data_IF_426383988817
#
_entry.id   IF_426383988817
#
_cell.length_a   1.000
_cell.length_b   1.000
_cell.length_c   1.000
_cell.angle_alpha   90.00
_cell.angle_beta   90.00
_cell.angle_gamma   90.00
#
_symmetry.space_group_name_H-M   'P 1'
#
loop_
_entity.id
_entity.type
_entity.pdbx_description
1 polymer ?
#
# COMPACT_ATOMS: atom_id res chain seq x y z
N UNK A 1 -10.50 -12.69 35.89
CA UNK A 1 -9.69 -13.82 35.50
C UNK A 1 -11.01 -14.92 34.64
N UNK A 2 -11.34 -14.70 33.77
CA UNK A 2 -12.02 -15.83 33.52
C UNK A 2 -10.94 -17.06 32.39
N UNK A 3 -10.77 -17.90 32.64
CA UNK A 3 -9.75 -19.13 32.21
C UNK A 3 -10.22 -18.56 30.69
N UNK A 4 -8.97 -18.44 29.65
CA UNK A 4 -8.95 -17.96 28.35
C UNK A 4 -9.26 -19.71 27.83
N UNK A 5 -10.63 -19.52 27.53
CA UNK A 5 -11.13 -21.04 26.39
C UNK A 5 -10.21 -20.36 25.26
N UNK A 6 -9.74 -21.45 25.03
CA UNK A 6 -8.71 -22.00 23.86
C UNK A 6 -9.65 -21.97 23.30
N UNK A 7 -9.05 -21.18 22.00
CA UNK A 7 -9.92 -20.94 20.75
C UNK A 7 -10.05 -22.24 19.58
N UNK A 8 -11.52 -22.44 19.88
CA UNK A 8 -11.89 -23.65 18.97
C UNK A 8 -11.70 -23.57 17.74
N UNK A 9 -11.13 -24.68 16.88
CA UNK A 9 -10.93 -24.54 15.70
C UNK A 9 -12.05 -25.12 14.78
N UNK A 10 -12.62 -24.69 13.58
CA UNK A 10 -13.75 -25.28 12.78
C UNK A 10 -13.28 -25.64 11.73
N UNK A 11 -12.00 -25.70 11.86
CA UNK A 11 -11.61 -26.62 10.77
C UNK A 11 -11.32 -28.24 10.86
N UNK A 12 -11.69 -29.36 10.02
CA UNK A 12 -11.42 -30.59 10.35
C UNK A 12 -9.88 -31.00 10.39
N UNK A 13 -9.29 -31.85 10.82
CA UNK A 13 -7.88 -32.32 11.04
C UNK A 13 -7.72 -32.39 9.72
N UNK A 14 -6.14 -32.76 9.39
CA UNK A 14 -5.75 -33.34 7.71
C UNK A 14 -5.81 -34.68 8.15
N UNK A 15 -5.95 -35.56 9.16
CA UNK A 15 -6.06 -36.64 9.02
C UNK A 15 -6.95 -37.16 8.56
N UNK A 16 -8.66 -36.64 8.90
CA UNK A 16 -9.55 -37.28 8.21
C UNK A 16 -9.89 -36.74 6.54
N UNK A 17 -11.16 -37.54 6.21
CA UNK A 17 -11.53 -37.50 5.42
C UNK A 17 -12.04 -36.51 4.84
N UNK A 18 -12.29 -35.51 5.34
CA UNK A 18 -13.32 -34.11 4.75
C UNK A 18 -12.69 -33.51 4.05
N UNK A 19 -11.13 -33.18 4.27
CA UNK A 19 -9.94 -32.63 3.11
C UNK A 19 -10.47 -33.81 1.82
N UNK A 20 -10.70 -32.55 1.10
CA UNK A 20 -11.30 -33.31 -0.60
C UNK A 20 -9.95 -33.10 -1.74
N UNK A 21 -9.42 -33.66 -2.72
CA UNK A 21 -8.80 -32.42 -3.88
C UNK A 21 -9.74 -31.97 -4.70
N UNK A 22 -9.54 -30.70 -5.35
CA UNK A 22 -10.07 -30.39 -6.13
C UNK A 22 -9.55 -29.54 -7.80
N UNK A 23 -10.29 -30.07 -8.72
CA UNK A 23 -9.50 -29.76 -9.61
C UNK A 23 -10.51 -29.18 -10.96
N UNK A 24 -10.01 -28.44 -11.50
CA UNK A 24 -10.93 -27.56 -12.53
C UNK A 24 -11.33 -28.46 -13.80
N UNK A 25 -10.15 -29.42 -13.74
CA UNK A 25 -10.40 -30.51 -15.31
C UNK A 25 -8.88 -31.36 -15.00
N UNK A 26 -9.09 -32.92 -15.09
CA UNK A 26 -8.40 -33.92 -15.31
C UNK A 26 -6.89 -33.44 -15.48
N UNK A 27 -6.96 -32.32 -16.66
CA UNK A 27 -5.41 -32.34 -17.09
C UNK A 27 -4.16 -31.24 -16.46
N UNK A 28 -5.54 -30.24 -15.90
CA UNK A 28 -4.56 -29.71 -15.12
C UNK A 28 -4.47 -29.97 -13.05
N UNK A 29 -4.48 -31.13 -13.45
CA UNK A 29 -4.68 -31.77 -11.98
C UNK A 29 -3.05 -31.84 -11.24
N UNK A 30 -2.56 -31.83 -10.61
CA UNK A 30 -1.02 -31.25 -9.74
C UNK A 30 -1.30 -33.07 -8.94
N UNK A 31 -0.18 -33.25 -8.23
CA UNK A 31 -0.10 -34.31 -7.79
C UNK A 31 -0.75 -34.06 -6.22
N UNK A 32 -1.62 -34.67 -5.44
CA UNK A 32 -2.01 -34.33 -4.40
C UNK A 32 -1.78 -35.36 -3.53
N UNK A 33 -1.08 -35.08 -2.15
CA UNK A 33 -0.36 -36.76 -1.46
C UNK A 33 -0.89 -36.29 0.49
N UNK A 34 -1.23 -37.13 1.20
CA UNK A 34 -1.45 -36.74 2.03
C UNK A 34 0.06 -37.65 3.25
N UNK A 35 0.89 -37.02 3.77
CA UNK A 35 2.04 -37.56 4.64
C UNK A 35 1.94 -37.07 6.03
N UNK A 36 1.98 -38.68 6.55
CA UNK A 36 2.23 -38.72 7.85
C UNK A 36 3.68 -38.70 8.38
N UNK A 37 3.70 -37.99 9.52
CA UNK A 37 4.87 -37.26 10.07
C UNK A 37 4.63 -37.80 11.28
N UNK A 38 4.54 -38.53 12.04
CA UNK A 38 4.76 -39.18 13.56
C UNK A 38 2.61 -39.00 13.88
N UNK A 39 2.68 -38.19 14.46
CA UNK A 39 0.98 -37.85 15.03
C UNK A 39 0.60 -36.45 13.83
N UNK A 40 1.30 -36.11 13.22
CA UNK A 40 1.19 -34.93 12.09
C UNK A 40 0.88 -35.47 10.82
N UNK A 41 -0.61 -35.17 10.49
CA UNK A 41 -0.87 -35.07 8.80
C UNK A 41 -0.80 -33.47 8.06
N UNK A 42 -0.45 -34.09 6.90
CA UNK A 42 0.15 -32.41 6.34
C UNK A 42 -0.47 -33.23 4.51
N UNK A 43 -1.30 -31.93 4.35
CA UNK A 43 -1.77 -32.36 2.93
C UNK A 43 -0.87 -31.79 1.89
N UNK A 44 -0.40 -32.18 0.80
CA UNK A 44 0.80 -31.40 -0.28
C UNK A 44 0.17 -31.55 -1.55
N UNK A 45 0.98 -30.29 -1.93
CA UNK A 45 0.35 -30.26 -3.80
C UNK A 45 1.94 -29.81 -4.14
N UNK A 46 2.10 -30.80 -5.37
CA UNK A 46 2.70 -30.13 -6.24
C UNK A 46 2.41 -30.43 -7.93
N UNK A 47 3.63 -29.67 -8.48
CA UNK A 47 3.17 -29.06 -10.02
C UNK A 47 4.27 -30.23 -10.40
N UNK A 48 5.07 -30.94 -10.16
CA UNK A 48 5.55 -32.14 -10.73
C UNK A 48 6.29 -31.55 -12.38
N UNK A 49 6.77 -29.90 -12.27
CA UNK A 49 7.48 -29.57 -13.61
C UNK A 49 6.30 -29.34 -14.70
N UNK A 50 5.01 -29.37 -14.32
CA UNK A 50 4.05 -28.10 -15.46
C UNK A 50 3.33 -27.17 -14.65
N UNK A 51 3.79 -26.20 -14.86
CA UNK A 51 3.25 -24.70 -15.07
C UNK A 51 1.82 -24.49 -14.81
N UNK A 52 1.44 -25.12 -15.49
CA UNK A 52 -0.26 -25.17 -16.02
C UNK A 52 -0.67 -25.87 -14.83
N UNK A 53 -0.18 -26.71 -13.74
CA UNK A 53 -0.78 -27.53 -12.86
C UNK A 53 -1.62 -26.55 -11.77
N UNK A 54 -2.63 -26.69 -11.53
CA UNK A 54 -3.48 -25.95 -10.72
C UNK A 54 -4.58 -26.65 -9.93
N UNK A 55 -4.69 -26.92 -8.40
CA UNK A 55 -5.89 -27.19 -7.94
C UNK A 55 -5.84 -26.71 -6.52
N UNK A 56 -6.78 -27.51 -5.78
CA UNK A 56 -6.84 -27.06 -4.08
C UNK A 56 -7.20 -28.43 -3.41
N UNK A 57 -6.58 -28.36 -1.89
CA UNK A 57 -7.20 -29.23 -0.92
C UNK A 57 -8.21 -28.69 -0.38
N UNK A 58 -9.51 -28.76 -0.32
CA UNK A 58 -10.69 -27.62 0.15
C UNK A 58 -11.61 -28.71 1.25
N UNK A 59 -12.06 -28.29 2.23
CA UNK A 59 -13.38 -28.67 2.77
C UNK A 59 -14.36 -27.84 3.31
N UNK A 60 -15.90 -27.80 3.75
CA UNK A 60 -16.87 -26.88 3.88
C UNK A 60 -16.94 -27.34 5.47
N UNK A 61 -17.49 -25.78 5.87
CA UNK A 61 -17.72 -25.80 7.33
C UNK A 61 -19.10 -25.23 8.00
N UNK A 62 -19.58 -25.83 8.46
CA UNK A 62 -20.94 -25.19 9.15
C UNK A 62 -20.84 -24.40 10.22
N UNK A 63 -21.88 -23.33 10.66
CA UNK A 63 -22.40 -23.06 12.29
C UNK A 63 -21.12 -21.46 12.18
N UNK A 64 -21.14 -20.81 11.09
CA UNK A 64 -20.57 -19.55 11.05
C UNK A 64 -21.92 -18.76 11.37
N UNK A 65 -21.29 -17.52 12.25
CA UNK A 65 -21.78 -16.64 12.79
C UNK A 65 -21.50 -15.54 12.19
N UNK A 66 -22.78 -15.33 11.56
CA UNK A 66 -22.60 -13.49 10.61
C UNK A 66 -22.20 -12.88 11.10
N UNK A 67 -21.39 -11.77 10.57
CA UNK A 67 -21.29 -10.60 11.60
C UNK A 67 -19.68 -11.02 12.56
N UNK A 68 -19.71 -12.40 12.93
CA UNK A 68 -18.42 -13.03 13.19
C UNK A 68 -17.33 -12.25 13.02
N UNK A 69 -16.39 -11.95 14.20
CA UNK A 69 -15.24 -11.70 13.70
C UNK A 69 -13.90 -13.25 13.91
N UNK A 70 -13.79 -13.69 12.34
CA UNK A 70 -12.78 -14.80 12.79
C UNK A 70 -11.31 -14.82 12.59
N UNK A 71 -10.34 -15.38 12.89
CA UNK A 71 -8.91 -15.68 12.43
C UNK A 71 -8.90 -17.08 11.56
N UNK A 72 -8.62 -16.15 10.00
CA UNK A 72 -8.08 -17.00 9.45
C UNK A 72 -6.77 -17.44 9.01
N UNK A 73 -6.19 -18.63 9.65
CA UNK A 73 -4.63 -19.00 8.84
C UNK A 73 -4.57 -20.44 8.39
N UNK A 74 -3.30 -20.64 7.75
CA UNK A 74 -2.89 -21.74 7.17
C UNK A 74 -1.13 -21.38 7.52
N UNK A 75 -0.71 -22.90 7.73
CA UNK A 75 0.45 -22.87 8.31
C UNK A 75 1.28 -23.96 6.69
N UNK A 76 2.36 -23.72 6.59
CA UNK A 76 2.74 -24.63 4.76
C UNK A 76 4.38 -24.52 5.23
N UNK A 77 4.92 -25.00 4.58
CA UNK A 77 6.06 -24.99 3.71
C UNK A 77 6.26 -25.44 2.20
N UNK A 78 7.24 -24.92 1.75
CA UNK A 78 7.15 -25.35 0.35
C UNK A 78 8.55 -25.21 -0.32
N UNK A 79 8.86 -26.08 -1.26
CA UNK A 79 10.35 -26.31 -2.13
C UNK A 79 9.62 -25.48 -3.72
N UNK A 80 10.94 -24.98 -3.76
CA UNK A 80 10.90 -25.10 -5.81
C UNK A 80 9.73 -24.04 -5.96
N UNK A 81 9.06 -23.02 -5.06
CA UNK A 81 8.28 -22.28 -5.73
C UNK A 81 8.69 -20.77 -5.84
N UNK A 82 8.57 -20.54 -6.77
CA UNK A 82 8.67 -18.96 -7.84
C UNK A 82 8.47 -17.86 -6.93
N UNK A 83 7.05 -17.83 -6.80
CA UNK A 83 6.19 -16.77 -6.18
C UNK A 83 5.21 -17.32 -4.76
N UNK A 84 5.72 -17.20 -3.42
CA UNK A 84 4.81 -17.95 -2.78
C UNK A 84 3.48 -17.07 -2.64
N UNK A 85 3.19 -15.82 -3.04
CA UNK A 85 2.17 -14.72 -2.81
C UNK A 85 1.68 -15.27 -4.44
N UNK A 86 1.68 -15.58 -5.38
CA UNK A 86 0.94 -15.73 -6.15
C UNK A 86 0.35 -17.79 -6.48
N UNK A 87 1.09 -18.21 -5.75
CA UNK A 87 1.18 -19.88 -6.12
C UNK A 87 0.37 -20.68 -5.07
N UNK A 88 0.58 -19.85 -3.65
CA UNK A 88 0.28 -20.47 -2.85
C UNK A 88 -0.79 -19.58 -1.87
N UNK A 89 -2.37 -20.09 -2.22
CA UNK A 89 -3.25 -19.59 -1.14
C UNK A 89 -4.09 -20.17 -0.32
N UNK A 90 -4.85 -19.51 0.51
CA UNK A 90 -5.96 -19.84 1.50
C UNK A 90 -7.04 -19.09 0.97
N UNK A 91 -8.09 -19.26 0.71
CA UNK A 91 -9.31 -18.95 0.02
C UNK A 91 -10.62 -19.32 1.31
N UNK A 92 -11.01 -18.20 1.08
CA UNK A 92 -12.56 -18.74 2.24
C UNK A 92 -13.45 -17.98 1.63
N UNK A 93 -14.22 -19.02 1.27
CA UNK A 93 -15.77 -18.82 0.58
C UNK A 93 -17.06 -18.80 1.61
N UNK A 94 -17.27 -16.95 1.83
CA UNK A 94 -18.77 -16.96 3.00
C UNK A 94 -19.73 -17.56 2.06
N UNK A 95 -20.47 -18.08 2.62
CA UNK A 95 -21.77 -18.47 2.05
C UNK A 95 -23.15 -18.16 3.24
N UNK A 96 -24.49 -18.36 2.29
CA UNK A 96 -25.24 -18.54 3.02
C UNK A 96 -26.09 -19.60 3.83
N UNK A 97 -27.14 -19.95 4.04
CA UNK A 97 -27.80 -21.14 4.17
C UNK A 97 -28.20 -21.82 2.67
N UNK A 98 -28.50 -21.18 1.84
CA UNK A 98 -28.93 -22.46 0.50
C UNK A 98 -27.20 -22.11 -0.25
N UNK A 99 -26.17 -22.16 0.28
CA UNK A 99 -24.82 -22.18 -0.54
C UNK A 99 -24.26 -21.27 -1.85
N UNK A 100 -25.42 -20.46 -1.41
CA UNK A 100 -25.20 -19.27 -2.51
C UNK A 100 -23.58 -18.64 -1.69
N UNK A 101 -22.74 -17.41 -2.54
CA UNK A 101 -21.63 -17.43 -2.04
C UNK A 101 -22.13 -15.73 -1.80
N UNK A 102 -21.65 -15.61 -0.98
CA UNK A 102 -21.60 -14.13 -0.36
C UNK A 102 -20.53 -13.08 -0.45
N UNK A 103 -19.20 -13.65 0.05
CA UNK A 103 -17.97 -13.13 0.18
C UNK A 103 -16.65 -13.99 -0.25
N UNK A 104 -15.69 -14.19 -1.35
CA UNK A 104 -14.34 -14.78 -1.19
C UNK A 104 -13.21 -13.65 -0.98
N UNK A 105 -12.65 -14.52 -0.37
CA UNK A 105 -11.13 -13.59 -0.11
C UNK A 105 -9.80 -14.67 -0.10
N UNK A 106 -9.00 -13.80 -0.29
CA UNK A 106 -7.65 -14.36 -0.28
C UNK A 106 -7.40 -14.41 1.70
N UNK A 107 -6.74 -15.18 1.62
CA UNK A 107 -5.78 -14.64 3.23
C UNK A 107 -4.45 -14.15 2.96
N UNK A 108 -4.02 -13.10 3.16
CA UNK A 108 -3.08 -12.43 2.41
C UNK A 108 -2.09 -11.43 3.66
N UNK A 109 -2.02 -11.53 4.58
CA UNK A 109 -0.86 -11.34 5.70
C UNK A 109 0.44 -12.63 5.21
N UNK A 110 1.06 -12.19 5.03
CA UNK A 110 2.51 -13.45 4.80
C UNK A 110 3.62 -13.34 6.08
N UNK A 111 3.64 -14.45 6.50
CA UNK A 111 5.11 -13.82 7.57
C UNK A 111 5.46 -14.98 7.26
N UNK A 112 7.07 -15.25 7.96
CA UNK A 112 7.53 -16.40 7.93
C UNK A 112 7.79 -16.63 9.65
N UNK A 113 7.67 -17.57 9.89
CA UNK A 113 7.78 -18.36 11.72
C UNK A 113 9.26 -18.54 12.16
N UNK A 114 9.18 -18.30 13.13
CA UNK A 114 10.68 -18.49 13.82
C UNK A 114 11.09 -20.53 13.32
N UNK A 115 10.42 -21.17 12.91
CA UNK A 115 10.02 -22.73 12.97
C UNK A 115 10.44 -22.78 11.46
N UNK A 116 11.01 -21.90 10.74
CA UNK A 116 11.12 -21.83 9.16
C UNK A 116 9.63 -22.71 8.39
N UNK A 117 8.31 -22.19 9.00
CA UNK A 117 7.16 -22.37 8.01
C UNK A 117 6.83 -20.89 7.95
N UNK A 118 5.92 -20.73 6.71
CA UNK A 118 5.34 -19.70 6.35
C UNK A 118 4.10 -19.68 6.81
N UNK A 119 3.63 -18.53 6.84
CA UNK A 119 2.23 -18.48 7.68
C UNK A 119 1.08 -17.33 6.72
N UNK A 120 0.01 -17.84 6.67
CA UNK A 120 -1.40 -16.97 5.78
C UNK A 120 -1.76 -16.96 6.93
N UNK A 121 -2.29 -15.06 7.30
CA UNK A 121 -2.85 -14.69 8.59
C UNK A 121 -4.25 -13.83 7.66
N UNK A 122 -5.53 -13.70 8.30
CA UNK A 122 -6.23 -12.76 8.44
C UNK A 122 -7.34 -12.81 9.30
N UNK A 123 -7.29 -11.46 9.97
CA UNK A 123 -8.71 -11.19 10.87
C UNK A 123 -9.53 -10.58 9.73
N UNK A 124 -10.85 -11.21 10.02
CA UNK A 124 -12.02 -10.94 9.00
C UNK A 124 -13.17 -11.25 9.85
N UNK A 125 -14.48 -9.93 9.46
CA UNK A 125 -15.61 -10.00 9.50
C UNK A 125 -16.13 -10.79 8.81
N UNK A 126 -17.54 -12.10 9.19
CA UNK A 126 -17.92 -12.73 8.69
C UNK A 126 -18.80 -11.94 7.65
N UNK A 127 -19.52 -11.66 6.48
CA UNK A 127 -21.12 -11.50 6.01
C UNK A 127 -21.95 -11.82 6.82
N UNK A 128 -22.89 -10.56 7.00
CA UNK A 128 -23.94 -10.82 8.19
C UNK A 128 -25.03 -11.84 8.05
N UNK A 129 -24.98 -12.57 6.50
CA UNK A 129 -25.76 -13.50 6.31
C UNK A 129 -24.91 -14.99 6.05
N UNK A 130 -23.47 -15.13 6.54
CA UNK A 130 -23.04 -16.37 6.23
C UNK A 130 -23.48 -17.25 7.51
N UNK A 131 -23.54 -18.34 7.16
CA UNK A 131 -23.55 -19.62 8.36
C UNK A 131 -23.46 -20.64 7.57
N UNK A 132 -22.24 -20.49 6.78
CA UNK A 132 -20.99 -21.82 6.32
C UNK A 132 -19.94 -21.11 5.75
N UNK A 133 -18.73 -22.08 5.69
CA UNK A 133 -17.63 -21.06 4.82
C UNK A 133 -16.90 -22.87 4.32
N UNK A 134 -16.78 -22.15 2.56
CA UNK A 134 -15.71 -22.96 2.16
C UNK A 134 -14.07 -22.69 2.15
N UNK A 135 -13.17 -23.48 2.63
CA UNK A 135 -11.88 -23.11 2.68
C UNK A 135 -11.31 -23.67 1.70
N UNK A 136 -10.82 -23.20 0.84
CA UNK A 136 -9.85 -23.74 -0.02
C UNK A 136 -8.60 -23.32 0.42
N UNK A 137 -6.95 -24.69 0.39
CA UNK A 137 -5.67 -24.97 0.25
C UNK A 137 -5.15 -25.16 -1.57
N UNK A 138 -4.92 -23.90 -1.99
CA UNK A 138 -4.68 -23.74 -3.35
C UNK A 138 -3.19 -23.64 -4.01
N UNK A 139 -3.26 -24.60 -4.72
CA UNK A 139 -1.55 -24.25 -5.70
C UNK A 139 -2.02 -23.67 -6.92
N UNK A 140 -1.22 -22.92 -7.60
CA UNK A 140 -0.88 -22.72 -8.64
C UNK A 140 0.31 -21.93 -9.72
N UNK A 141 0.18 -22.15 -10.91
CA UNK A 141 1.52 -21.43 -11.38
C UNK A 141 2.97 -21.65 -10.81
N UNK A 142 2.84 -22.63 -10.57
CA UNK A 142 4.34 -23.26 -10.17
C UNK A 142 4.64 -24.18 -11.11
N UNK A 143 5.71 -24.25 -11.85
CA UNK A 143 6.35 -25.86 -12.61
C UNK A 143 6.72 -26.58 -11.62
N UNK A 144 8.16 -26.40 -10.52
CA UNK A 144 8.66 -26.87 -9.77
C UNK A 144 8.11 -27.09 -8.32
N UNK A 145 7.05 -26.41 -8.32
CA UNK A 145 6.92 -25.80 -6.73
C UNK A 145 6.10 -27.25 -6.37
N UNK A 146 6.52 -27.19 -4.97
CA UNK A 146 5.42 -28.29 -3.73
C UNK A 146 5.11 -27.31 -2.37
N UNK A 147 4.09 -27.55 -2.12
CA UNK A 147 3.32 -27.11 -1.11
C UNK A 147 2.91 -28.11 0.05
N UNK A 148 3.75 -27.75 1.09
CA UNK A 148 2.98 -29.04 2.04
C UNK A 148 2.48 -28.23 3.62
N UNK A 149 1.23 -28.21 3.33
CA UNK A 149 0.18 -27.69 4.47
C UNK A 149 0.42 -28.51 5.92
N UNK A 150 0.88 -27.75 6.87
CA UNK A 150 1.04 -28.57 8.33
C UNK A 150 -0.72 -28.37 8.85
N UNK A 151 -0.65 -26.85 8.82
CA UNK A 151 -2.13 -26.46 9.31
C UNK A 151 -3.03 -25.36 8.61
N UNK A 152 -4.29 -25.62 8.70
CA UNK A 152 -4.84 -24.38 8.98
C UNK A 152 -6.30 -24.42 10.07
N UNK A 153 -6.88 -23.06 10.16
CA UNK A 153 -7.38 -23.11 11.59
C UNK A 153 -8.71 -21.84 10.94
N UNK A 154 -9.77 -21.70 11.15
CA UNK A 154 -10.84 -20.61 11.49
C UNK A 154 -11.35 -20.53 12.68
N UNK A 155 -11.02 -19.75 13.68
CA UNK A 155 -11.20 -19.64 14.85
C UNK A 155 -12.08 -18.12 15.20
N UNK A 156 -12.75 -18.51 16.64
CA UNK A 156 -13.34 -17.32 16.99
C UNK A 156 -11.92 -15.74 17.16
N UNK A 157 -12.07 -14.56 16.45
CA UNK A 157 -11.53 -13.53 16.36
C UNK A 157 -11.89 -12.57 17.12
N UNK A 158 -11.26 -11.37 16.97
CA UNK A 158 -11.44 -10.00 17.25
C UNK A 158 -11.12 -8.93 16.06
N UNK A 159 -12.13 -8.32 15.84
CA UNK A 159 -12.14 -7.17 14.43
C UNK A 159 -10.80 -6.13 15.31
N UNK A 160 -9.70 -6.14 14.90
CA UNK A 160 -8.95 -4.56 15.21
C UNK A 160 -10.16 -3.53 15.04
N UNK A 161 -9.63 -2.38 16.42
CA UNK A 161 -10.64 -1.29 15.72
C UNK A 161 -10.33 -0.78 15.15
N UNK A 162 -11.50 -0.23 14.79
CA UNK A 162 -11.07 1.09 13.38
C UNK A 162 -10.29 1.67 13.67
N UNK A 163 -9.18 1.80 13.01
CA UNK A 163 -7.76 2.86 12.69
C UNK A 163 -8.46 4.31 11.71
N UNK A 164 -8.69 4.96 12.67
CA UNK A 164 -9.31 5.93 12.24
C UNK A 164 -8.03 7.17 11.99
N UNK A 165 -8.01 7.53 10.87
CA UNK A 165 -6.78 8.36 10.73
C UNK A 165 -6.99 9.59 10.30
N UNK A 166 -6.54 10.64 10.81
CA UNK A 166 -7.63 12.27 10.47
C UNK A 166 -5.82 12.64 9.60
N UNK A 167 -6.81 12.69 8.24
CA UNK A 167 -5.35 13.22 7.20
C UNK A 167 -5.37 14.52 6.57
N UNK A 168 -4.59 15.37 6.99
CA UNK A 168 -4.59 16.68 6.47
C UNK A 168 -3.48 16.76 5.10
N UNK A 169 -4.14 17.69 3.68
CA UNK A 169 -3.42 18.04 2.72
C UNK A 169 -3.31 19.19 2.64
N UNK A 170 -1.87 20.13 2.09
CA UNK A 170 -1.54 21.38 2.11
C UNK A 170 -2.09 21.91 1.02
N UNK A 171 -2.75 22.86 0.73
CA UNK A 171 -2.52 23.62 -1.18
C UNK A 171 -2.19 24.90 -0.34
N UNK A 172 -0.93 25.79 -0.66
CA UNK A 172 -0.21 26.87 -0.37
C UNK A 172 0.49 27.42 -1.31
N UNK A 173 0.54 28.90 -1.41
CA UNK A 173 1.68 29.56 -2.75
C UNK A 173 2.66 29.99 -1.76
N UNK A 174 3.83 29.46 -2.68
CA UNK A 174 5.20 29.96 -2.81
C UNK A 174 4.83 31.29 -2.23
N UNK A 175 6.39 32.44 -1.60
CA UNK A 175 6.40 33.62 -2.14
C UNK A 175 6.81 33.99 -3.49
N UNK A 176 6.22 34.93 -4.45
CA UNK A 176 6.35 35.17 -5.82
C UNK A 176 6.89 36.82 -5.35
N UNK A 177 6.67 37.66 -5.00
CA UNK A 177 6.75 39.24 -4.49
C UNK A 177 8.28 39.16 -4.38
N UNK A 178 8.77 38.71 -3.35
CA UNK A 178 10.18 38.85 -3.05
C UNK A 178 10.94 37.39 -3.10
N UNK A 179 11.42 37.47 -4.36
CA UNK A 179 12.42 36.68 -5.04
C UNK A 179 13.39 36.38 -4.42
N UNK A 180 13.63 35.24 -3.97
CA UNK A 180 14.84 35.05 -3.25
C UNK A 180 14.83 34.77 -1.43
N UNK A 181 13.33 35.09 -0.78
CA UNK A 181 13.31 35.09 0.15
C UNK A 181 12.87 33.72 0.95
N UNK A 182 14.24 32.99 1.10
CA UNK A 182 13.61 31.27 1.55
C UNK A 182 12.85 31.58 2.97
N UNK A 183 12.83 32.05 3.62
CA UNK A 183 12.08 32.33 5.41
C UNK A 183 10.82 32.72 5.22
N UNK A 184 10.16 33.36 4.32
CA UNK A 184 8.67 33.51 4.07
C UNK A 184 8.06 32.30 3.77
N UNK A 185 9.03 31.34 2.81
CA UNK A 185 7.79 30.35 2.33
C UNK A 185 7.93 28.81 3.45
N UNK A 186 9.12 29.25 4.12
CA UNK A 186 9.09 28.49 5.94
C UNK A 186 8.33 28.76 6.52
N UNK A 187 8.29 30.11 7.02
CA UNK A 187 6.98 30.86 7.58
C UNK A 187 5.75 30.34 7.35
N UNK A 188 5.38 30.38 6.41
CA UNK A 188 4.42 30.12 5.53
C UNK A 188 3.81 28.94 5.91
N UNK A 189 5.18 28.06 5.56
CA UNK A 189 4.95 26.09 5.89
C UNK A 189 4.59 26.01 7.61
N UNK A 190 5.51 27.02 8.06
CA UNK A 190 5.42 26.58 10.04
C UNK A 190 3.73 27.18 10.28
N UNK A 191 3.32 28.20 10.09
CA UNK A 191 1.95 28.61 10.08
C UNK A 191 0.89 27.72 9.91
N UNK A 192 1.36 26.86 8.77
CA UNK A 192 0.16 26.06 7.93
C UNK A 192 0.18 24.59 8.73
N UNK A 193 1.15 24.42 9.14
CA UNK A 193 1.47 23.22 9.94
C UNK A 193 0.51 23.58 11.19
N UNK A 194 0.74 24.80 12.19
CA UNK A 194 -0.03 25.21 13.32
C UNK A 194 -1.30 25.23 12.99
N UNK A 195 -1.73 25.81 11.78
CA UNK A 195 -3.31 25.84 11.38
C UNK A 195 -3.57 24.82 11.10
N UNK A 196 -3.15 23.71 10.97
CA UNK A 196 -3.52 21.89 10.28
C UNK A 196 -3.73 21.43 11.59
N UNK A 197 -2.58 21.56 12.60
CA UNK A 197 -2.64 21.24 14.63
C UNK A 197 -3.71 21.31 15.01
N UNK A 198 -4.44 22.62 14.60
CA UNK A 198 -5.77 23.09 15.10
C UNK A 198 -7.06 21.74 15.29
N UNK A 199 -6.72 21.17 13.69
CA UNK A 199 -7.84 19.97 13.89
C UNK A 199 -7.08 18.64 14.40
N UNK A 200 -5.68 18.61 15.09
CA UNK A 200 -5.50 17.49 15.77
C UNK A 200 -5.07 16.18 14.43
N UNK A 201 -4.14 16.79 13.31
CA UNK A 201 -4.31 15.28 12.35
C UNK A 201 -3.44 14.54 13.25
N UNK A 202 -3.66 13.09 12.55
CA UNK A 202 -2.51 12.44 12.62
C UNK A 202 -1.29 12.35 11.47
N UNK A 203 -1.59 13.08 10.52
CA UNK A 203 -0.61 13.24 9.09
C UNK A 203 -0.99 14.58 8.54
N UNK A 204 0.03 15.28 8.30
CA UNK A 204 0.08 16.20 7.50
C UNK A 204 0.95 15.75 6.34
N UNK A 205 0.57 16.65 4.99
CA UNK A 205 0.94 16.34 3.50
C UNK A 205 1.58 17.40 2.81
N UNK A 206 2.33 18.20 2.66
CA UNK A 206 3.09 19.22 1.81
C UNK A 206 3.72 19.05 0.26
N UNK A 207 3.34 19.72 -0.39
CA UNK A 207 3.80 19.83 -1.74
C UNK A 207 5.16 20.16 -1.83
N UNK A 208 5.64 19.52 -3.09
CA UNK A 208 6.65 19.05 -3.80
C UNK A 208 7.46 21.00 -3.73
N UNK A 209 9.23 20.94 -2.79
CA UNK A 209 9.36 21.81 -3.18
C UNK A 209 9.10 23.45 -2.86
N UNK A 210 7.97 23.41 -1.84
CA UNK A 210 7.57 24.42 -1.47
C UNK A 210 8.61 25.36 -0.85
N UNK A 211 9.71 24.77 -0.03
CA UNK A 211 10.75 25.88 0.45
C UNK A 211 11.17 26.49 -0.46
N UNK A 212 11.40 26.06 -1.66
CA UNK A 212 12.45 27.14 -2.06
C UNK A 212 11.82 27.53 -3.98
N UNK A 213 10.66 26.78 -3.83
CA UNK A 213 9.77 27.05 -4.67
C UNK A 213 10.12 28.91 -5.30
N UNK A 214 9.53 28.83 -6.35
CA UNK A 214 9.78 30.49 -7.30
C UNK A 214 10.99 31.39 -6.60
N UNK A 215 11.89 30.45 -5.35
CA UNK A 215 13.14 31.26 -5.06
C UNK A 215 13.98 32.00 -6.23
N UNK A 216 14.42 31.72 -7.41
CA UNK A 216 15.20 32.22 -8.10
C UNK A 216 16.44 31.00 -8.26
N UNK A 217 16.72 30.66 -7.12
CA UNK A 217 17.43 29.67 -7.10
C UNK A 217 17.98 28.66 -7.96
N UNK A 218 19.00 28.35 -8.04
CA UNK A 218 18.79 26.96 -8.65
C UNK A 218 18.77 25.89 -7.46
N UNK A 219 18.14 24.82 -7.58
CA UNK A 219 17.82 23.71 -6.45
C UNK A 219 19.36 23.39 -6.04
N UNK A 220 20.74 23.19 -6.67
CA UNK A 220 21.96 22.90 -6.22
C UNK A 220 22.64 24.12 -5.20
N UNK A 221 21.88 25.15 -4.99
CA UNK A 221 22.20 25.99 -4.81
C UNK A 221 21.86 26.56 -2.72
N UNK A 222 20.24 25.84 -3.16
CA UNK A 222 19.47 25.77 -1.49
C UNK A 222 19.74 24.87 -1.03
N UNK A 223 19.83 23.53 -1.88
CA UNK A 223 19.86 21.92 -1.35
C UNK A 223 20.82 21.90 0.16
N UNK A 224 20.23 21.16 0.84
CA UNK A 224 20.50 21.26 2.57
C UNK A 224 20.74 19.71 2.91
N UNK A 225 21.50 19.35 3.70
CA UNK A 225 21.83 18.62 4.50
C UNK A 225 20.22 17.80 5.14
N UNK A 226 20.21 16.50 5.39
CA UNK A 226 19.57 15.91 6.39
C UNK A 226 20.22 15.11 7.24
N UNK A 227 20.11 15.05 8.20
CA UNK A 227 19.05 15.97 8.67
C UNK A 227 20.36 17.23 8.69
N UNK A 228 19.48 18.63 8.75
CA UNK A 228 19.87 20.27 9.15
C UNK A 228 18.63 21.34 9.16
N UNK A 229 18.92 22.49 9.15
CA UNK A 229 17.71 23.60 9.85
C UNK A 229 16.54 23.47 9.76
N UNK A 230 16.56 22.89 8.38
CA UNK A 230 14.80 23.19 7.63
C UNK A 230 14.57 22.07 8.12
N UNK A 231 14.84 21.08 7.86
CA UNK A 231 14.67 19.77 8.78
C UNK A 231 13.92 20.00 10.40
N UNK A 232 14.81 20.48 11.20
CA UNK A 232 14.83 21.05 12.80
C UNK A 232 13.84 21.74 12.79
N UNK A 233 13.59 22.69 12.02
CA UNK A 233 12.22 23.74 11.74
C UNK A 233 11.14 23.15 11.95
N UNK A 234 10.62 22.30 10.62
CA UNK A 234 9.75 20.87 10.40
C UNK A 234 9.68 19.96 11.35
N UNK A 235 10.14 19.57 12.29
CA UNK A 235 10.54 18.38 12.76
C UNK A 235 10.21 18.95 14.43
N UNK A 236 10.57 20.35 14.54
CA UNK A 236 10.46 21.09 16.07
C UNK A 236 8.64 21.33 15.48
N UNK A 237 8.54 21.77 14.68
CA UNK A 237 6.65 21.88 14.55
C UNK A 237 5.93 20.51 14.40
N UNK A 238 6.01 19.87 14.30
CA UNK A 238 5.60 18.33 14.05
C UNK A 238 5.24 17.79 15.61
N UNK A 239 6.51 17.97 16.21
CA UNK A 239 6.49 17.60 17.63
C UNK A 239 5.52 18.52 18.34
N UNK A 240 5.10 20.16 18.33
CA UNK A 240 4.42 20.82 18.76
C UNK A 240 3.24 20.63 18.48
N UNK A 241 2.81 20.35 17.11
CA UNK A 241 1.46 19.80 16.99
C UNK A 241 0.92 17.83 17.45
N UNK A 242 2.06 17.31 17.44
CA UNK A 242 1.90 16.17 17.43
C UNK A 242 1.45 14.77 16.88
N UNK A 243 1.80 15.49 15.39
CA UNK A 243 1.27 14.63 13.92
C UNK A 243 2.37 14.28 13.14
N UNK A 244 2.45 13.23 12.60
CA UNK A 244 3.07 12.99 11.44
C UNK A 244 2.97 14.26 10.59
N UNK A 245 4.57 14.51 9.46
CA UNK A 245 4.24 15.53 8.95
C UNK A 245 5.16 14.95 8.02
N UNK A 246 4.71 15.41 6.65
CA UNK A 246 5.49 14.68 5.19
C UNK A 246 5.69 16.19 4.66
N UNK A 247 7.13 16.59 3.98
CA UNK A 247 7.20 17.69 3.68
C UNK A 247 8.82 17.16 2.24
N UNK A 248 8.81 17.96 1.50
CA UNK A 248 9.52 18.10 0.45
C UNK A 248 10.58 18.83 0.38
N UNK A 249 12.40 18.74 0.39
CA UNK A 249 13.14 19.88 -0.18
C UNK A 249 14.07 18.80 -1.06
N UNK A 250 15.27 19.87 -2.04
CA UNK A 250 16.40 19.49 -2.64
C UNK A 250 17.00 18.93 -0.78
N UNK A 251 17.32 17.84 -0.70
CA UNK A 251 18.40 17.65 -0.10
C UNK A 251 20.02 17.19 -0.82
N UNK A 252 21.21 17.60 -0.12
CA UNK A 252 22.59 17.69 -0.44
C UNK A 252 23.19 16.77 0.46
N UNK A 253 23.98 15.36 -0.39
CA UNK A 253 24.52 14.66 0.18
C UNK A 253 26.10 14.00 -0.49
N UNK A 254 27.07 14.55 0.24
CA UNK A 254 28.68 14.79 -1.05
C UNK A 254 27.90 15.69 -2.18
N UNK A 255 28.27 15.14 -3.14
CA UNK A 255 28.62 15.77 -4.79
C UNK A 255 26.92 15.72 -5.17
N UNK A 256 26.03 15.27 -4.62
CA UNK A 256 24.95 14.98 -5.12
C UNK A 256 23.71 15.37 -4.35
N UNK A 257 22.79 15.95 -5.21
CA UNK A 257 21.72 16.87 -4.50
C UNK A 257 20.28 15.72 -5.01
N UNK A 258 19.49 16.06 -4.31
CA UNK A 258 17.99 15.01 -5.08
C UNK A 258 17.27 15.52 -4.43
N UNK A 259 15.71 15.38 -5.04
CA UNK A 259 14.37 15.88 -4.74
C UNK A 259 14.02 14.85 -3.52
N UNK A 260 13.49 15.15 -1.98
CA UNK A 260 13.37 14.27 -1.08
C UNK A 260 12.48 14.94 -0.47
N UNK A 261 11.57 13.79 -0.08
CA UNK A 261 10.30 13.54 0.40
C UNK A 261 10.47 12.70 1.60
N UNK A 262 10.06 13.61 3.07
CA UNK A 262 10.89 12.99 4.52
C UNK A 262 9.40 13.16 4.93
N UNK A 263 9.34 11.95 5.83
CA UNK A 263 8.42 11.75 7.01
C UNK A 263 8.64 12.24 8.34
N UNK A 264 8.40 12.71 9.30
CA UNK A 264 8.15 13.03 11.07
C UNK A 264 7.14 12.49 11.44
N UNK A 265 7.97 11.73 12.81
CA UNK A 265 6.72 11.25 13.79
C UNK A 265 6.38 12.43 14.47
N UNK A 266 5.44 12.18 15.20
CA UNK A 266 5.01 12.95 16.56
C UNK A 266 5.99 13.63 17.29
N UNK A 267 7.26 12.84 17.61
CA UNK A 267 8.49 13.58 18.23
C UNK A 267 9.06 14.65 17.68
N UNK A 268 8.82 14.44 16.46
CA UNK A 268 9.78 15.55 15.30
C UNK A 268 10.99 14.99 14.99
N UNK A 269 10.85 13.69 15.39
CA UNK A 269 12.33 12.98 14.93
C UNK A 269 11.70 12.05 13.38
N UNK A 270 13.30 12.23 12.61
CA UNK A 270 12.60 11.49 10.92
C UNK A 270 12.61 10.10 10.90
N UNK A 271 11.39 9.69 10.60
CA UNK A 271 10.96 8.32 10.60
C UNK A 271 11.23 8.04 9.23
N UNK A 272 11.69 8.61 8.60
CA UNK A 272 12.32 7.89 7.18
C UNK A 272 12.16 9.51 5.66
N UNK A 273 12.74 8.78 5.08
CA UNK A 273 12.85 9.60 3.87
C UNK A 273 13.19 8.79 2.33
N UNK A 274 12.58 9.52 1.37
CA UNK A 274 12.46 8.84 0.03
C UNK A 274 12.85 10.23 -1.22
N UNK A 275 13.54 9.77 -1.61
CA UNK A 275 14.59 10.30 -2.75
C UNK A 275 13.46 9.94 -4.36
N UNK A 276 12.89 10.95 -4.72
CA UNK A 276 12.81 10.81 -6.09
C UNK A 276 12.68 10.18 -7.10
N UNK A 277 12.53 9.14 -7.56
CA UNK A 277 13.22 7.69 -8.67
C UNK A 277 12.86 8.36 -9.97
N UNK A 278 11.95 8.95 -10.40
CA UNK A 278 11.49 9.15 -12.02
C UNK A 278 11.74 10.90 -12.04
N UNK A 279 13.10 11.49 -12.11
CA UNK A 279 13.32 12.41 -12.68
C UNK A 279 12.49 13.22 -14.37
N UNK A 280 11.92 14.02 -13.63
CA UNK A 280 11.71 15.07 -15.48
C UNK A 280 12.89 15.26 -16.57
N UNK A 281 12.74 15.68 -17.44
CA UNK A 281 14.38 15.83 -17.82
C UNK A 281 14.92 16.97 -17.36
N UNK A 282 13.89 18.26 -17.49
CA UNK A 282 14.40 19.51 -16.97
C UNK A 282 15.06 19.56 -15.38
N UNK A 283 14.52 18.23 -14.14
CA UNK A 283 15.44 18.03 -12.98
C UNK A 283 16.69 17.65 -12.97
N UNK A 284 16.67 16.69 -14.05
CA UNK A 284 17.77 15.92 -14.92
C UNK A 284 18.86 16.40 -15.57
N UNK A 285 18.48 17.81 -16.04
CA UNK A 285 19.20 18.57 -16.52
C UNK A 285 19.64 19.73 -15.56
N UNK A 286 19.05 19.76 -14.78
CA UNK A 286 19.61 20.94 -13.50
C UNK A 286 20.32 20.53 -12.39
N UNK A 287 20.63 18.83 -12.67
CA UNK A 287 21.67 17.98 -11.91
C UNK A 287 21.19 17.47 -10.77
N UNK A 288 19.97 17.36 -10.54
CA UNK A 288 19.42 16.37 -9.82
C UNK A 288 19.61 14.87 -9.95
N UNK A 289 20.21 14.35 -8.86
CA UNK A 289 20.33 12.76 -9.11
C UNK A 289 19.18 12.10 -8.69
N UNK A 290 18.73 10.57 -9.46
CA UNK A 290 17.90 10.30 -8.82
C UNK A 290 17.95 9.23 -7.90
N UNK A 291 16.73 8.65 -7.04
CA UNK A 291 16.63 8.19 -6.03
C UNK A 291 17.00 6.62 -6.32
N UNK A 292 16.87 5.52 -6.05
CA UNK A 292 17.13 3.78 -6.19
C UNK A 292 16.16 2.96 -5.54
N UNK A 293 15.19 3.64 -4.48
CA UNK A 293 14.59 2.52 -3.54
C UNK A 293 12.75 3.56 -3.61
N UNK A 294 11.93 2.64 -3.12
CA UNK A 294 10.72 3.04 -2.53
C UNK A 294 10.36 2.34 -1.09
N UNK A 295 10.89 3.22 -0.55
CA UNK A 295 10.84 2.50 1.19
C UNK A 295 8.83 2.90 1.93
N UNK A 296 8.86 1.86 2.82
CA UNK A 296 7.31 1.85 3.36
C UNK A 296 7.95 2.14 4.74
N UNK A 297 7.44 2.85 5.84
CA UNK A 297 7.23 3.18 7.01
C UNK A 297 6.30 3.08 7.66
N UNK A 298 7.00 3.03 8.85
CA UNK A 298 5.69 2.52 10.21
C UNK A 298 5.82 3.34 10.93
N UNK A 299 4.17 3.30 10.63
CA UNK A 299 3.79 4.79 11.55
C UNK A 299 2.81 4.01 12.81
N UNK A 300 2.15 4.64 13.84
CA UNK A 300 1.36 4.31 15.02
C UNK A 300 0.34 4.10 14.31
N UNK A 301 -0.03 4.42 13.06
CA UNK A 301 -1.85 3.88 12.94
C UNK A 301 -1.40 3.27 11.48
N UNK A 302 -0.41 3.35 10.80
CA UNK A 302 -0.17 2.27 9.58
C UNK A 302 0.85 2.55 8.80
N UNK A 303 0.40 1.71 7.58
CA UNK A 303 2.40 1.95 6.60
C UNK A 303 2.13 3.12 5.57
N UNK A 304 3.11 3.74 5.35
CA UNK A 304 2.85 4.57 4.97
C UNK A 304 4.15 5.21 3.60
N UNK A 305 3.52 5.08 2.43
CA UNK A 305 4.51 5.20 1.33
C UNK A 305 5.02 6.79 0.94
N UNK A 306 5.98 7.03 0.62
CA UNK A 306 6.30 8.34 -0.65
C UNK A 306 6.25 8.31 -1.49
N UNK A 307 5.84 9.24 -2.47
CA UNK A 307 6.34 9.83 -3.69
C UNK A 307 6.44 11.14 -4.40
N UNK A 308 6.88 11.18 -5.25
CA UNK A 308 7.45 12.38 -5.61
C UNK A 308 6.61 12.92 -6.96
N UNK A 309 5.59 13.67 -6.80
CA UNK A 309 5.43 14.56 -7.97
C UNK A 309 5.41 13.31 -9.76
N UNK A 310 6.59 13.88 -10.30
CA UNK A 310 6.46 12.82 -12.07
C UNK A 310 6.43 11.23 -11.35
N UNK A 311 6.88 10.57 -10.53
CA UNK A 311 6.84 9.30 -10.26
C UNK A 311 5.14 9.05 -10.06
N UNK A 312 3.88 9.74 -10.03
CA UNK A 312 2.54 9.15 -10.69
C UNK A 312 2.14 8.83 -11.67
N UNK A 313 3.19 9.40 -12.78
CA UNK A 313 3.05 8.79 -14.20
C UNK A 313 3.29 7.22 -14.39
N UNK A 314 3.99 7.11 -13.49
CA UNK A 314 4.38 5.49 -13.57
C UNK A 314 3.54 4.21 -13.12
N UNK A 315 2.95 3.31 -13.08
CA UNK A 315 2.34 2.45 -12.57
C UNK A 315 3.14 1.68 -11.30
N UNK A 316 4.59 1.22 -11.45
CA UNK A 316 5.08 0.99 -11.11
C UNK A 316 5.73 1.30 -9.31
N UNK A 317 6.01 2.35 -8.91
CA UNK A 317 5.99 3.52 -7.90
C UNK A 317 4.66 2.73 -6.80
N UNK A 318 3.63 2.98 -7.14
CA UNK A 318 2.57 2.94 -6.24
C UNK A 318 2.84 1.62 -5.97
N UNK A 319 2.16 0.46 -6.67
CA UNK A 319 2.87 -1.23 -6.55
C UNK A 319 4.14 -1.69 -5.87
N UNK A 320 4.97 -1.38 -6.25
CA UNK A 320 6.45 -1.74 -5.64
C UNK A 320 5.64 -0.94 -3.72
N UNK A 321 5.65 0.30 -3.26
CA UNK A 321 4.70 0.53 -2.20
C UNK A 321 3.82 -0.63 -1.81
N UNK A 322 2.74 -0.80 -2.45
CA UNK A 322 1.26 -1.53 -1.95
C UNK A 322 1.96 -2.30 -1.92
N UNK A 323 3.06 -3.64 -2.27
CA UNK A 323 3.20 -4.62 -2.36
C UNK A 323 4.68 -5.22 -0.71
N UNK A 324 4.94 -3.84 -0.89
CA UNK A 324 5.53 -3.50 0.58
C UNK A 324 4.73 -3.37 2.03
N UNK A 325 3.11 -3.42 1.83
CA UNK A 325 2.42 -3.08 2.78
C UNK A 325 1.97 -1.88 2.96
N UNK A 326 2.13 -1.13 2.00
CA UNK A 326 1.97 0.42 1.99
C UNK A 326 0.03 0.36 1.55
N UNK A 327 -0.30 1.32 3.05
CA UNK A 327 -1.92 1.39 3.37
C UNK A 327 -2.05 3.05 2.61
N UNK A 328 -1.08 3.90 2.50
CA UNK A 328 -1.68 5.27 2.33
C UNK A 328 -0.14 5.30 1.64
N UNK A 329 -0.46 6.17 0.71
CA UNK A 329 1.05 7.04 -0.01
C UNK A 329 0.47 8.53 -0.40
N UNK A 330 1.85 9.48 0.02
CA UNK A 330 1.69 10.35 -0.05
C UNK A 330 2.38 11.21 -0.71
N UNK A 331 1.86 11.76 -1.95
CA UNK A 331 2.36 12.50 -3.03
C UNK A 331 2.19 13.68 -2.85
N UNK A 332 3.98 14.19 -2.69
CA UNK A 332 4.04 15.56 -2.49
C UNK A 332 4.11 16.05 -4.35
N UNK A 333 3.78 16.62 -4.45
CA UNK A 333 3.55 16.96 -6.41
C UNK A 333 3.55 18.55 -6.75
N UNK A 334 4.30 19.20 -8.04
CA UNK A 334 4.51 20.43 -8.19
C UNK A 334 3.49 19.95 -9.94
N UNK A 335 2.78 18.89 -10.08
CA UNK A 335 1.86 18.58 -11.57
C UNK A 335 0.70 18.25 -11.37
N UNK A 336 0.04 18.39 -11.87
CA UNK A 336 -1.32 17.89 -12.10
C UNK A 336 -1.82 15.89 -12.32
N UNK A 337 -2.40 15.76 -12.34
CA UNK A 337 -2.38 13.70 -12.88
C UNK A 337 -3.93 13.05 -12.46
N UNK A 338 -5.22 13.93 -12.05
CA UNK A 338 -6.02 12.98 -11.85
C UNK A 338 -6.38 11.88 -12.34
N UNK A 339 -6.25 11.46 -13.04
CA UNK A 339 -6.54 9.94 -14.06
C UNK A 339 -5.28 9.26 -13.45
N UNK A 340 -4.25 9.22 -13.11
CA UNK A 340 -3.06 8.64 -12.95
C UNK A 340 -3.57 8.56 -11.28
N UNK A 341 -3.32 9.38 -10.50
CA UNK A 341 -3.60 9.76 -8.91
C UNK A 341 -4.97 8.60 -8.81
N UNK A 342 -6.16 8.33 -9.50
CA UNK A 342 -6.92 7.51 -9.24
C UNK A 342 -6.50 6.27 -9.40
N UNK A 343 -6.22 5.96 -10.78
CA UNK A 343 -5.54 5.02 -10.99
C UNK A 343 -4.51 4.24 -9.88
N UNK A 344 -4.03 4.87 -9.29
CA UNK A 344 -3.45 4.34 -8.56
C UNK A 344 -3.70 4.19 -7.14
N UNK A 345 -4.52 4.65 -7.01
CA UNK A 345 -5.40 4.68 -5.75
C UNK A 345 -6.46 3.47 -6.12
N UNK A 346 -7.38 2.67 -7.21
CA UNK A 346 -7.72 2.02 -7.23
C UNK A 346 -6.89 0.58 -7.40
N UNK A 347 -5.99 1.08 -8.47
CA UNK A 347 -4.95 -0.54 -8.98
C UNK A 347 -4.26 -0.89 -7.68
N UNK A 348 -4.02 -0.49 -6.62
CA UNK A 348 -3.38 -0.87 -5.26
C UNK A 348 -4.65 -0.85 -4.41
N UNK A 349 -5.64 -0.42 -4.38
CA UNK A 349 -6.56 -0.26 -3.36
C UNK A 349 -6.23 0.22 -2.11
N UNK A 350 -5.18 1.27 -2.16
CA UNK A 350 -4.85 2.45 -1.09
C UNK A 350 -5.48 3.80 -1.03
N UNK A 351 -4.93 4.54 -0.04
CA UNK A 351 -5.27 5.36 -0.09
C UNK A 351 -4.15 6.47 -0.52
N UNK A 352 -4.46 7.74 -1.38
CA UNK A 352 -3.73 8.57 -2.00
C UNK A 352 -3.93 10.11 -1.48
N UNK A 353 -2.91 10.31 -1.01
CA UNK A 353 -2.65 11.47 -0.41
C UNK A 353 -2.17 12.60 -1.00
N UNK A 354 -2.63 13.76 -2.24
CA UNK A 354 -1.74 14.63 -2.91
C UNK A 354 -1.91 15.59 -2.27
N UNK A 355 -0.73 16.25 -2.71
CA UNK A 355 -0.29 17.37 -2.04
C UNK A 355 0.54 18.35 -2.86
N UNK A 356 -0.48 19.09 -3.74
CA UNK A 356 0.10 19.93 -4.52
C UNK A 356 -0.08 21.44 -4.21
N UNK A 357 0.39 22.39 -5.49
CA UNK A 357 0.92 23.71 -4.84
C UNK A 357 -0.01 24.82 -5.52
N UNK A 358 -0.35 25.77 -4.99
CA UNK A 358 -0.99 26.73 -5.78
C UNK A 358 0.12 28.06 -5.93
N UNK A 359 -0.58 28.04 -7.19
CA UNK A 359 0.18 29.75 -7.59
C UNK A 359 1.52 29.87 -8.23
N UNK A 360 1.98 27.89 -8.93
CA UNK A 360 2.98 27.85 -9.54
C UNK A 360 3.37 28.76 -10.68
N UNK A 361 4.72 29.67 -10.78
CA UNK A 361 4.95 30.76 -11.71
C UNK A 361 5.65 29.72 -12.36
N UNK A 362 5.17 29.31 -13.94
CA UNK A 362 6.19 28.86 -14.97
C UNK A 362 6.93 29.73 -15.47
N UNK A 363 8.38 29.87 -15.40
CA UNK A 363 9.11 30.86 -16.35
C UNK A 363 9.45 29.82 -17.72
N UNK A 364 8.93 30.46 -18.75
CA UNK A 364 9.05 30.27 -20.46
C UNK A 364 10.64 30.31 -20.46
N UNK A 365 10.73 29.60 -21.70
CA UNK A 365 12.37 29.92 -22.48
C UNK A 365 13.21 30.75 -22.72
N UNK A 366 12.48 31.82 -22.38
CA UNK A 366 12.47 33.79 -22.72
C UNK A 366 13.20 33.96 -21.44
N UNK A 367 12.88 33.25 -20.20
CA UNK A 367 12.44 33.96 -18.95
C UNK A 367 11.65 34.52 -18.67
N UNK A 368 10.47 34.41 -19.04
CA UNK A 368 9.23 35.17 -18.90
C UNK A 368 8.32 34.56 -17.95
N UNK A 369 7.72 35.43 -16.83
CA UNK A 369 6.86 34.49 -15.73
C UNK A 369 5.83 34.05 -16.08
N UNK A 370 5.10 33.25 -16.41
CA UNK A 370 3.54 32.83 -16.55
C UNK A 370 3.02 31.86 -15.25
N UNK A 371 1.79 32.34 -15.27
CA UNK A 371 0.80 31.89 -14.28
C UNK A 371 0.39 30.21 -14.81
N UNK A 372 0.48 29.41 -14.61
CA UNK A 372 0.42 28.13 -14.43
C UNK A 372 -0.87 27.39 -14.68
N UNK A 373 -1.74 27.75 -15.90
CA UNK A 373 -2.71 27.15 -16.34
C UNK A 373 -4.00 26.00 -15.33
N UNK A 374 -2.80 25.34 -15.52
CA UNK A 374 -3.26 24.10 -14.58
C UNK A 374 -3.00 24.43 -13.09
N UNK A 375 -4.25 24.15 -12.57
CA UNK A 375 -4.74 24.19 -11.13
C UNK A 375 -3.79 22.81 -10.35
N UNK A 376 -2.89 23.04 -9.57
CA UNK A 376 -2.61 21.63 -8.81
C UNK A 376 -3.76 21.14 -8.03
N UNK A 377 -4.67 21.16 -7.67
CA UNK A 377 -5.32 20.47 -6.20
C UNK A 377 -4.62 19.67 -5.98
N UNK A 378 -5.14 19.43 -3.92
CA UNK A 378 -4.74 18.85 -3.20
C UNK A 378 -5.76 17.88 -2.85
N UNK A 379 -5.79 16.52 -2.80
CA UNK A 379 -6.55 15.88 -2.53
C UNK A 379 -6.36 14.15 -1.92
N UNK A 380 -7.64 13.86 -1.17
CA UNK A 380 -7.59 12.93 -0.43
C UNK A 380 -8.26 11.74 -1.27
N UNK A 381 -7.97 10.27 -1.68
CA UNK A 381 -8.50 9.92 -2.45
C UNK A 381 -8.58 8.42 -1.74
N UNK A 382 -9.64 7.46 -2.09
CA UNK A 382 -9.78 6.40 -1.45
C UNK A 382 -9.72 5.28 -2.35
N UNK A 383 -9.38 4.02 -1.91
CA UNK A 383 -9.04 2.63 -2.71
C UNK A 383 -10.20 2.49 -3.83
N UNK A 384 -11.33 3.27 -3.61
CA UNK A 384 -12.50 3.02 -4.55
C UNK A 384 -12.00 4.22 -5.90
N UNK A 385 -11.70 5.02 -5.63
CA UNK A 385 -11.37 5.86 -6.21
C UNK A 385 -11.99 7.29 -5.84
N UNK A 386 -12.59 7.60 -5.16
CA UNK A 386 -14.03 8.71 -4.44
C UNK A 386 -12.85 9.72 -4.02
N UNK A 387 -13.24 10.93 -4.38
CA UNK A 387 -12.34 12.16 -3.82
C UNK A 387 -13.09 12.38 -2.63
N UNK A 388 -12.25 12.24 -1.36
CA UNK A 388 -13.04 12.43 0.15
C UNK A 388 -12.93 13.94 0.16
N UNK A 389 -12.14 14.57 0.08
CA UNK A 389 -11.43 15.96 -0.18
C UNK A 389 -10.87 16.49 -0.89
N UNK A 390 -11.28 17.94 -1.86
CA UNK A 390 -10.60 18.53 -2.51
C UNK A 390 -10.16 20.04 -2.33
N UNK A 391 -9.01 20.74 -2.52
CA UNK A 391 -8.79 22.33 -2.16
C UNK A 391 -8.19 22.43 -3.58
N UNK A 392 -8.39 23.39 -4.38
CA UNK A 392 -7.51 23.92 -5.69
C UNK A 392 -8.23 24.95 -6.32
N UNK A 393 -7.46 25.91 -7.00
CA UNK A 393 -7.98 27.14 -7.46
C UNK A 393 -8.13 28.51 -6.70
N UNK A 394 -7.25 29.28 -6.66
CA UNK A 394 -7.89 30.87 -6.51
C UNK A 394 -7.86 30.75 -4.85
N UNK A 395 -7.99 29.56 -3.78
CA UNK A 395 -7.76 29.39 -2.62
C UNK A 395 -6.40 28.94 -1.88
N UNK A 396 -6.05 29.62 -0.66
CA UNK A 396 -4.74 28.80 0.10
C UNK A 396 -5.66 28.26 1.26
N UNK A 397 -5.33 27.27 1.45
CA UNK A 397 -5.73 26.45 2.55
C UNK A 397 -4.90 24.95 2.91
N UNK A 398 -6.21 24.28 3.40
CA UNK A 398 -5.84 22.88 3.78
C UNK A 398 -7.15 22.02 3.49
N UNK A 399 -7.18 20.71 3.21
CA UNK A 399 -8.40 19.73 2.91
C UNK A 399 -7.93 18.79 3.75
N UNK A 400 -8.76 18.07 4.52
CA UNK A 400 -9.27 17.22 5.83
C UNK A 400 -10.25 16.25 5.67
N UNK A 401 -9.50 15.03 5.40
CA UNK A 401 -10.83 13.46 5.44
C UNK A 401 -10.20 13.32 6.69
N UNK A 402 -11.53 12.38 7.71
CA UNK A 402 -11.09 11.19 8.09
C UNK A 402 -11.04 10.14 7.96
N UNK A 403 -9.65 8.94 7.31
CA UNK A 403 -10.13 7.58 6.87
C UNK A 403 -10.03 6.33 7.60
N UNK A 404 -10.42 5.29 7.23
CA UNK A 404 -10.27 4.45 8.35
C UNK A 404 -9.53 3.00 7.18
N UNK A 405 -8.79 2.36 8.09
CA UNK A 405 -7.80 1.56 7.52
C UNK A 405 -7.84 0.37 6.98
N UNK A 406 -8.73 0.23 8.13
CA UNK A 406 -9.59 -0.99 8.28
C UNK A 406 -11.21 -1.70 7.44
N UNK A 407 -11.49 -0.15 7.02
CA UNK A 407 -12.34 -0.22 5.85
C UNK A 407 -11.99 -0.88 4.74
N UNK A 408 -13.18 -2.10 4.57
CA UNK A 408 -12.71 -2.85 3.32
C UNK A 408 -13.75 -2.18 1.82
N UNK A 409 -13.36 -2.70 0.96
CA UNK A 409 -13.63 -2.10 0.10
C UNK A 409 -14.00 -2.59 -1.48
N UNK A 410 -15.12 -3.24 -0.88
CA UNK A 410 -15.52 -5.01 -1.71
C UNK A 410 -16.26 -4.14 -3.07
N UNK A 411 -15.92 -5.19 -4.04
CA UNK A 411 -17.20 -5.24 -5.47
C UNK A 411 -17.64 -6.47 -5.53
N UNK A 412 -18.54 -6.40 -6.17
CA UNK A 412 -19.51 -7.83 -6.61
C UNK A 412 -18.76 -8.37 -7.86
N UNK A 413 -19.27 -9.78 -8.05
CA UNK A 413 -18.08 -10.02 -9.20
C UNK A 413 -16.45 -9.62 -9.55
N UNK A 414 -15.75 -8.91 -8.45
CA UNK A 414 -14.90 -9.10 -8.67
C UNK A 414 -14.26 -10.24 -9.12
N UNK A 415 -13.05 -10.40 -9.34
CA UNK A 415 -12.20 -11.77 -9.94
C UNK A 415 -12.59 -12.94 -9.03
N UNK A 416 -13.25 -13.36 -8.61
CA UNK A 416 -13.44 -14.66 -7.45
C UNK A 416 -15.92 -14.73 -7.70
N UNK A 417 -15.63 -14.43 -8.95
CA UNK A 417 -17.55 -15.06 -8.95
C UNK A 417 -18.86 -14.54 -8.91
N UNK A 418 -19.60 -14.81 -8.14
CA UNK A 418 -20.97 -14.24 -7.70
C UNK A 418 -20.57 -14.42 -6.51
N UNK A 419 -19.95 -13.37 -6.20
CA UNK A 419 -19.45 -13.08 -4.70
C UNK A 419 -18.94 -11.77 -4.61
N UNK A 420 -19.08 -11.47 -3.55
CA UNK A 420 -18.00 -9.91 -3.37
C UNK A 420 -16.58 -10.52 -2.96
N UNK A 421 -15.64 -9.14 -3.31
CA UNK A 421 -14.61 -9.82 -3.26
C UNK A 421 -13.56 -7.80 -2.90
N UNK A 422 -12.43 -8.43 -2.60
CA UNK A 422 -11.81 -6.92 -2.08
C UNK A 422 -10.39 -6.69 -2.71
N UNK A 423 -10.57 -5.71 -3.54
CA UNK A 423 -9.48 -5.44 -4.38
C UNK A 423 -7.90 -5.48 -3.74
N UNK A 424 -7.85 -4.87 -2.75
CA UNK A 424 -6.56 -4.50 -1.75
C UNK A 424 -6.09 -5.96 -1.85
N UNK A 425 -6.61 -7.22 -1.80
CA UNK A 425 -5.58 -8.25 -1.38
C UNK A 425 -5.38 -9.55 -3.00
N UNK A 426 -6.42 -9.05 -3.39
CA UNK A 426 -6.80 -9.65 -5.09
C UNK A 426 -5.66 -9.07 -6.15
N UNK A 427 -5.75 -8.00 -6.24
CA UNK A 427 -4.15 -7.58 -6.85
C UNK A 427 -3.28 -7.72 -6.48
N UNK A 428 -2.74 -8.08 -5.49
CA UNK A 428 -2.05 -8.63 -5.14
C UNK A 428 -1.36 -10.07 -5.35
N UNK A 429 -2.49 -11.06 -5.00
CA UNK A 429 -2.50 -12.66 -5.21
C UNK A 429 -3.00 -12.95 -6.84
N UNK A 430 -3.42 -12.11 -7.57
CA UNK A 430 -3.64 -12.32 -8.75
C UNK A 430 -3.03 -11.85 -10.13
N UNK A 431 -1.42 -11.65 -9.17
CA UNK A 431 -0.24 -11.04 -10.28
C UNK A 431 0.21 -11.83 -11.21
N UNK A 432 1.09 -12.15 -12.21
CA UNK A 432 1.93 -12.61 -12.58
C UNK A 432 3.00 -12.14 -13.20
N UNK A 433 3.96 -12.28 -11.68
CA UNK A 433 4.96 -12.00 -11.75
C UNK A 433 6.24 -12.40 -12.89
N UNK A 434 6.34 -13.58 -13.28
CA UNK A 434 6.93 -14.59 -14.22
C UNK A 434 6.69 -13.88 -15.59
N UNK A 435 5.20 -13.10 -15.69
CA UNK A 435 5.97 -11.95 -17.26
C UNK A 435 6.33 -10.98 -17.21
N UNK A 436 6.41 -10.37 -16.07
CA UNK A 436 6.76 -9.59 -15.68
C UNK A 436 8.30 -9.05 -16.19
N UNK A 437 9.12 -9.88 -16.32
CA UNK A 437 10.34 -10.03 -16.64
C UNK A 437 11.06 -8.71 -17.68
N UNK A 438 10.11 -8.36 -18.69
CA UNK A 438 10.24 -7.64 -19.57
C UNK A 438 10.62 -5.56 -18.85
N UNK A 439 9.15 -5.91 -17.76
CA UNK A 439 9.58 -4.52 -17.34
C UNK A 439 11.06 -3.99 -16.10
N UNK A 440 11.72 -5.42 -15.95
CA UNK A 440 13.36 -5.00 -15.09
C UNK A 440 14.06 -5.25 -16.44
N UNK A 441 14.01 -5.25 -17.74
CA UNK A 441 14.72 -4.78 -18.36
C UNK A 441 15.45 -3.84 -18.71
N UNK A 442 16.13 -3.38 -18.88
CA UNK A 442 16.71 -1.96 -19.97
C UNK A 442 16.95 -2.66 -21.07
N UNK A 443 16.21 -2.12 -21.70
CA UNK A 443 16.36 -2.35 -23.39
C UNK A 443 17.74 -2.50 -23.59
N UNK A 444 17.76 -4.15 -23.97
CA UNK A 444 18.81 -4.60 -24.77
C UNK A 444 18.72 -3.72 -25.81
N UNK A 445 19.93 -2.86 -25.99
CA UNK A 445 19.87 -2.65 -27.38
C UNK A 445 20.23 -3.95 -28.32
N UNK A 446 19.04 -3.83 -29.44
CA UNK A 446 19.62 -4.37 -30.96
C UNK A 446 20.60 -4.01 -31.27
N UNK A 447 22.21 -4.28 -31.13
CA UNK A 447 23.09 -4.55 -31.79
C UNK A 447 22.44 -4.58 -33.68
#
# INVERSE_FOLDING_TARGET
>A
MEPSRKAVNLLPDFSGEAWQSWVPRPELAPVFDKRFDGDRTQLCISGEGRFEAYGAWWCEISGIEGGAAYNLMAAYGSEGTGSHAVSINMIVTWMDNNRNWLRREYVDDYAVREDGLSELNKTVQAPSGAHAAKVELEYRWSAAGKVFWQKAAITAGQMAQRKKVKIVTTYISPNTENRHQLSDNLQCMLDTIERAGELQPDLICFSETMYDRCSGYPPTEVAQAIPGELTQAIGGKAKQVRSYVVFNMHEREGGCVYNTSILFDRNGDIAGKYRKTHLPLFEAQDGITPGNDYPVFDTDFGKVGLLVCWDISFPEPARLLRLKGAEIVCLSTAGEGRAQQIARAVDNGLYLVVSGINGAIIVDGNGESMSDPASKPSRIINPAGEVLEEIGRHDNGIACAEIDLNRRFEEFWMSVGPAYGEARSLFGRERRPDTYAMLAQSQATNE
#
